data_IF_076901139221
#
_entry.id   IF_076901139221
#
_cell.length_a   1.000
_cell.length_b   1.000
_cell.length_c   1.000
_cell.angle_alpha   90.00
_cell.angle_beta   90.00
_cell.angle_gamma   90.00
#
_symmetry.space_group_name_H-M   'P 1'
#
loop_
_entity.id
_entity.type
_entity.pdbx_description
1 polymer ?
#
# COMPACT_ATOMS: atom_id res chain seq x y z
N UNK A 1 19.69 8.56 -13.69
CA UNK A 1 21.05 7.99 -13.62
C UNK A 1 21.76 8.56 -13.05
N UNK A 2 22.32 7.45 -11.39
CA UNK A 2 23.30 7.89 -10.62
C UNK A 2 22.72 6.82 -9.63
N UNK A 3 24.13 5.92 -9.85
CA UNK A 3 24.14 4.83 -8.96
C UNK A 3 25.30 5.40 -7.24
N UNK A 4 25.39 5.49 -6.55
CA UNK A 4 25.88 5.14 -5.44
C UNK A 4 25.66 4.24 -4.05
N UNK A 5 27.17 3.32 -3.59
CA UNK A 5 26.82 1.99 -3.35
C UNK A 5 27.53 2.84 -2.25
N UNK A 6 27.52 2.61 -0.89
CA UNK A 6 28.57 2.35 0.02
C UNK A 6 28.93 3.32 0.89
N UNK A 7 28.14 3.15 2.58
CA UNK A 7 28.60 2.69 3.40
C UNK A 7 28.24 2.49 5.14
N UNK A 8 28.90 1.91 5.81
CA UNK A 8 27.94 0.90 6.80
C UNK A 8 27.76 1.91 7.90
N UNK A 9 27.04 1.86 8.75
CA UNK A 9 26.39 1.93 10.49
C UNK A 9 27.06 3.59 10.88
N UNK A 10 26.05 4.32 11.10
CA UNK A 10 26.08 5.46 11.61
C UNK A 10 24.54 5.99 11.81
N UNK A 11 24.10 5.97 13.42
CA UNK A 11 22.93 6.28 13.85
C UNK A 11 22.77 7.90 13.89
N UNK A 12 22.40 8.85 12.95
CA UNK A 12 21.97 9.57 13.00
C UNK A 12 21.04 10.31 13.82
N UNK A 13 20.82 10.97 14.91
CA UNK A 13 19.61 11.01 16.24
C UNK A 13 20.28 12.49 15.85
N UNK A 14 19.53 13.54 14.94
CA UNK A 14 18.71 14.90 14.32
C UNK A 14 17.91 14.95 15.87
N UNK A 15 18.52 16.07 16.63
CA UNK A 15 17.05 16.67 17.80
C UNK A 15 16.62 17.72 17.38
N UNK A 16 15.50 17.53 16.90
CA UNK A 16 14.79 18.70 16.49
C UNK A 16 14.42 20.00 17.89
N UNK A 17 14.66 20.78 17.94
CA UNK A 17 14.24 21.95 19.04
C UNK A 17 13.61 22.30 18.30
N UNK A 18 12.38 22.27 18.83
CA UNK A 18 10.95 23.49 18.62
C UNK A 18 10.53 24.51 19.57
N UNK A 19 10.60 25.69 19.39
CA UNK A 19 10.44 26.56 20.36
C UNK A 19 9.21 27.40 19.98
N UNK A 20 8.02 26.88 20.88
CA UNK A 20 6.85 27.88 20.67
C UNK A 20 6.57 29.30 21.44
N UNK A 21 6.62 30.20 20.65
CA UNK A 21 5.60 30.89 21.15
C UNK A 21 4.62 31.32 22.12
N UNK A 22 4.01 31.55 23.06
CA UNK A 22 3.21 31.97 23.52
C UNK A 22 1.82 31.91 22.91
N UNK A 23 0.69 31.67 22.93
CA UNK A 23 -0.52 31.92 22.55
C UNK A 23 -1.96 31.06 23.26
N UNK A 24 -1.85 32.15 24.82
CA UNK A 24 -3.11 31.38 25.48
C UNK A 24 -4.55 31.36 24.79
N UNK A 25 -4.68 30.55 24.80
CA UNK A 25 -6.53 29.96 25.11
C UNK A 25 -6.36 29.00 25.70
N UNK A 26 -8.04 29.00 26.61
CA UNK A 26 -8.34 28.24 27.64
C UNK A 26 -8.35 26.99 27.07
N UNK A 27 -7.62 25.85 27.06
CA UNK A 27 -8.27 24.57 26.81
C UNK A 27 -7.47 23.84 28.20
N UNK A 28 -8.86 23.45 29.10
CA UNK A 28 -9.00 22.17 30.37
C UNK A 28 -8.27 21.58 30.09
N UNK A 29 -6.70 21.21 30.43
CA UNK A 29 -6.10 20.10 29.73
C UNK A 29 -6.61 18.95 30.47
N UNK A 30 -7.43 17.94 30.36
CA UNK A 30 -8.02 17.06 30.52
C UNK A 30 -6.38 16.02 30.34
N UNK A 31 -5.63 15.80 31.40
CA UNK A 31 -4.93 15.44 31.79
C UNK A 31 -5.31 13.82 31.68
N UNK A 32 -5.73 13.12 30.97
CA UNK A 32 -5.45 11.62 30.43
C UNK A 32 -4.39 10.85 30.50
N UNK A 33 -3.89 10.08 31.82
CA UNK A 33 -3.00 9.82 31.93
C UNK A 33 -2.71 8.80 31.26
N UNK A 34 -2.13 9.07 29.81
CA UNK A 34 -1.84 7.58 29.14
C UNK A 34 -1.08 6.99 29.64
N UNK A 35 -0.94 5.65 29.68
CA UNK A 35 -0.19 4.68 30.26
C UNK A 35 1.37 4.81 29.86
N UNK A 36 2.00 4.64 30.87
CA UNK A 36 3.43 4.64 30.34
C UNK A 36 3.72 3.59 29.77
N UNK A 37 4.08 3.33 28.27
CA UNK A 37 4.19 2.14 27.97
C UNK A 37 6.05 2.10 27.99
N UNK A 38 6.42 3.02 28.13
CA UNK A 38 8.20 2.49 28.11
C UNK A 38 8.91 1.84 29.38
N UNK A 39 7.85 1.10 29.99
CA UNK A 39 8.26 -0.08 30.83
C UNK A 39 7.72 -1.47 30.61
N UNK A 40 7.10 -1.61 29.75
CA UNK A 40 6.83 -2.76 28.93
C UNK A 40 8.31 -3.67 27.78
N UNK A 41 8.93 -4.37 29.25
CA UNK A 41 10.37 -5.49 28.51
C UNK A 41 9.29 -6.14 27.74
N UNK A 42 10.04 -6.23 26.45
CA UNK A 42 9.10 -7.31 25.25
C UNK A 42 9.16 -8.77 26.21
N UNK A 43 7.55 -8.86 26.21
CA UNK A 43 7.06 -9.93 26.40
C UNK A 43 8.50 -11.05 25.61
N UNK A 44 8.68 -11.70 26.14
CA UNK A 44 9.95 -12.76 25.59
C UNK A 44 8.78 -14.11 24.97
N UNK A 45 8.40 -13.79 23.91
CA UNK A 45 8.19 -13.91 22.51
C UNK A 45 9.25 -14.44 21.77
N UNK A 46 9.19 -15.90 22.36
CA UNK A 46 10.40 -16.62 21.63
C UNK A 46 9.88 -17.02 19.68
N UNK A 47 11.28 -16.23 19.38
CA UNK A 47 11.10 -15.89 17.87
C UNK A 47 10.66 -17.04 17.05
N UNK A 48 9.52 -17.39 16.63
CA UNK A 48 8.89 -18.51 16.38
C UNK A 48 7.99 -17.88 15.22
N UNK A 49 7.51 -18.85 14.15
CA UNK A 49 6.56 -18.49 13.45
C UNK A 49 5.40 -17.73 13.70
N UNK A 50 4.80 -16.48 13.67
CA UNK A 50 3.54 -16.39 13.77
C UNK A 50 2.35 -16.91 13.38
N UNK A 51 0.85 -17.09 14.15
CA UNK A 51 -0.39 -17.71 13.40
C UNK A 51 -0.44 -17.24 11.57
N UNK A 52 -0.49 -18.29 10.89
CA UNK A 52 -0.59 -18.16 9.65
C UNK A 52 1.06 -18.41 8.76
N UNK A 53 1.99 -18.08 9.68
CA UNK A 53 3.10 -18.61 8.88
C UNK A 53 2.83 -19.50 7.67
N UNK A 54 4.00 -19.20 6.75
CA UNK A 54 3.89 -20.16 5.66
C UNK A 54 5.56 -20.04 5.57
N UNK A 55 5.71 -21.79 5.44
CA UNK A 55 6.86 -22.14 6.10
C UNK A 55 7.57 -22.16 4.69
N UNK A 56 6.93 -22.36 3.21
CA UNK A 56 7.36 -21.93 2.11
C UNK A 56 7.61 -20.94 1.65
N UNK A 57 7.38 -19.42 2.48
CA UNK A 57 7.92 -18.32 2.24
C UNK A 57 7.27 -17.89 0.98
N UNK A 58 6.18 -17.86 0.63
CA UNK A 58 5.82 -17.95 -0.99
C UNK A 58 5.29 -16.55 -1.28
N UNK A 59 5.92 -16.00 -1.86
CA UNK A 59 5.25 -14.32 -2.14
C UNK A 59 4.68 -14.16 -3.36
N UNK A 60 3.24 -13.69 -3.07
CA UNK A 60 2.32 -13.45 -4.26
C UNK A 60 2.46 -11.52 -4.58
N UNK A 61 2.05 -11.65 -6.17
CA UNK A 61 2.39 -10.26 -6.63
C UNK A 61 1.00 -10.12 -7.58
N UNK A 62 0.20 -8.79 -6.90
CA UNK A 62 -1.07 -8.77 -7.58
C UNK A 62 -1.32 -7.56 -7.88
N UNK A 63 -2.57 -7.04 -8.31
CA UNK A 63 -3.37 -6.19 -8.67
C UNK A 63 -4.37 -5.57 -7.51
N UNK A 64 -4.32 -4.54 -6.55
CA UNK A 64 -5.79 -4.66 -5.51
C UNK A 64 -6.49 -3.54 -5.82
N UNK A 65 -6.53 -2.26 -7.17
CA UNK A 65 -7.26 -1.25 -7.34
C UNK A 65 -7.05 -0.98 -8.56
N UNK A 66 -8.14 -1.41 -9.38
CA UNK A 66 -8.48 -1.54 -10.60
C UNK A 66 -10.26 -1.17 -11.00
N UNK A 67 -10.05 -0.49 -12.18
CA UNK A 67 -11.15 0.00 -12.67
C UNK A 67 -11.71 -0.35 -13.89
N UNK A 68 -13.03 -0.75 -14.28
CA UNK A 68 -13.49 -1.24 -15.33
C UNK A 68 -14.43 -0.33 -15.61
N UNK A 69 -14.96 -0.83 -17.04
CA UNK A 69 -15.66 0.41 -17.74
C UNK A 69 -17.07 0.15 -16.89
N UNK A 70 -17.24 -0.92 -15.17
CA UNK A 70 -18.59 -0.25 -14.52
C UNK A 70 -18.39 0.73 -13.79
N UNK A 71 -17.13 1.45 -13.51
CA UNK A 71 -16.49 2.53 -12.68
C UNK A 71 -17.27 3.76 -13.51
N UNK A 72 -18.11 4.76 -13.08
CA UNK A 72 -18.32 5.83 -13.51
C UNK A 72 -17.56 7.02 -13.85
N UNK A 73 -16.41 6.52 -13.34
CA UNK A 73 -14.76 7.90 -13.87
C UNK A 73 -14.49 7.13 -14.38
N UNK A 74 -14.00 5.66 -14.60
CA UNK A 74 -13.53 5.02 -15.62
C UNK A 74 -13.70 5.22 -16.66
N UNK A 75 -15.12 5.11 -17.29
CA UNK A 75 -15.87 5.31 -18.28
C UNK A 75 -16.33 6.72 -18.67
N UNK A 76 -16.13 7.41 -17.64
CA UNK A 76 -15.76 9.07 -18.64
C UNK A 76 -14.48 9.59 -19.11
N UNK A 77 -13.53 8.82 -18.43
CA UNK A 77 -12.29 8.93 -18.79
C UNK A 77 -12.11 8.03 -20.17
N UNK A 78 -12.81 6.91 -20.46
CA UNK A 78 -12.47 6.42 -21.52
C UNK A 78 -12.03 4.92 -22.05
N UNK A 79 -12.49 4.63 -20.12
CA UNK A 79 -12.06 2.92 -20.20
C UNK A 79 -12.96 2.35 -20.76
N UNK A 80 -12.95 1.38 -21.89
CA UNK A 80 -13.96 0.55 -22.27
C UNK A 80 -13.92 -1.03 -22.15
N UNK A 81 -12.89 -1.21 -21.33
CA UNK A 81 -12.34 -2.74 -20.76
C UNK A 81 -13.54 -3.87 -19.61
N UNK A 82 -13.91 -4.74 -20.34
CA UNK A 82 -14.82 -4.90 -18.91
C UNK A 82 -14.31 -5.81 -17.98
N UNK A 83 -15.21 -6.49 -16.92
CA UNK A 83 -14.40 -7.41 -16.03
C UNK A 83 -13.97 -8.49 -16.37
N UNK A 84 -14.12 -8.97 -17.22
CA UNK A 84 -13.69 -10.33 -17.94
C UNK A 84 -12.08 -9.94 -18.81
N UNK A 85 -12.37 -8.77 -19.57
CA UNK A 85 -11.39 -8.27 -20.25
C UNK A 85 -9.57 -8.22 -19.15
N UNK A 86 -10.19 -7.92 -17.84
CA UNK A 86 -9.30 -7.58 -16.95
C UNK A 86 -9.70 -8.88 -16.19
N UNK A 87 -10.09 -10.08 -15.77
CA UNK A 87 -9.15 -10.90 -15.71
C UNK A 87 -8.44 -11.65 -16.29
N UNK A 88 -8.94 -11.60 -17.88
CA UNK A 88 -8.23 -12.55 -19.05
C UNK A 88 -6.54 -11.73 -19.12
N UNK A 89 -7.04 -10.38 -19.13
CA UNK A 89 -5.90 -9.50 -18.88
C UNK A 89 -4.77 -10.56 -17.63
N UNK A 90 -5.12 -10.44 -16.74
CA UNK A 90 -4.32 -10.52 -15.13
C UNK A 90 -3.73 -12.12 -15.64
N UNK A 91 -4.18 -13.14 -15.95
CA UNK A 91 -4.04 -14.12 -16.61
C UNK A 91 -2.75 -14.08 -17.60
N UNK A 92 -2.40 -12.93 -18.07
CA UNK A 92 -1.62 -12.70 -19.51
C UNK A 92 -2.09 -12.90 -20.93
N UNK A 93 -3.41 -12.85 -20.93
CA UNK A 93 -3.59 -12.32 -21.99
C UNK A 93 -3.26 -11.17 -22.53
N UNK A 94 -3.44 -10.55 -23.77
CA UNK A 94 -2.94 -9.13 -24.47
C UNK A 94 -4.31 -8.22 -24.18
N UNK A 95 -4.58 -7.20 -23.90
CA UNK A 95 -5.78 -6.00 -24.30
C UNK A 95 -5.27 -5.13 -25.02
N UNK A 96 -6.22 -4.36 -25.80
CA UNK A 96 -6.52 -3.17 -26.53
C UNK A 96 -6.13 -1.56 -25.63
N UNK A 97 -5.23 -1.32 -25.94
CA UNK A 97 -4.40 -0.03 -25.09
C UNK A 97 -5.87 1.04 -25.83
N UNK A 98 -6.86 2.04 -25.27
CA UNK A 98 -7.36 3.19 -26.01
C UNK A 98 -6.57 3.81 -27.28
N UNK A 99 -4.59 4.29 -26.71
CA UNK A 99 -4.23 4.70 -28.29
C UNK A 99 -3.89 3.73 -28.99
N UNK A 100 -4.54 2.44 -29.32
CA UNK A 100 -4.20 1.55 -30.71
C UNK A 100 -3.88 0.63 -30.76
N UNK A 101 -2.66 0.57 -29.53
CA UNK A 101 -1.38 -0.55 -29.65
C UNK A 101 -1.78 -1.85 -28.10
N UNK A 102 -1.59 -2.86 -28.28
CA UNK A 102 -1.97 -3.79 -27.32
C UNK A 102 -0.64 -3.96 -25.97
N UNK A 103 -1.29 -4.21 -25.02
CA UNK A 103 -0.70 -3.79 -23.85
C UNK A 103 -0.65 -5.95 -23.09
N UNK A 104 0.44 -5.74 -22.50
CA UNK A 104 0.35 -7.27 -22.01
C UNK A 104 1.32 -7.40 -20.64
N UNK A 105 0.72 -8.01 -20.06
CA UNK A 105 1.64 -8.40 -18.71
C UNK A 105 3.15 -9.21 -18.97
N UNK A 106 4.37 -9.32 -18.66
CA UNK A 106 5.15 -9.77 -18.97
C UNK A 106 5.13 -11.23 -18.15
N UNK A 107 4.36 -11.52 -17.49
CA UNK A 107 4.04 -12.47 -16.58
C UNK A 107 2.40 -11.75 -15.82
N UNK A 108 1.77 -13.66 -15.77
CA UNK A 108 0.29 -13.18 -14.93
C UNK A 108 0.28 -12.75 -13.70
N UNK A 109 -0.97 -12.59 -13.25
CA UNK A 109 -0.63 -12.02 -11.66
C UNK A 109 -1.14 -13.30 -10.09
N UNK A 110 -1.28 -13.67 -9.49
CA UNK A 110 -1.37 -14.47 -8.51
C UNK A 110 -2.87 -14.10 -8.16
N UNK A 111 -3.17 -12.53 -8.40
CA UNK A 111 -4.38 -11.73 -7.27
C UNK A 111 -4.44 -11.06 -8.47
N UNK A 112 -5.77 -10.30 -8.42
CA UNK A 112 -6.17 -9.28 -8.91
C UNK A 112 -7.37 -8.85 -8.85
N UNK A 113 -7.89 -7.63 -8.04
CA UNK A 113 -9.19 -6.96 -7.68
C UNK A 113 -9.47 -5.79 -8.82
N UNK A 114 -10.29 -6.59 -9.67
CA UNK A 114 -11.40 -5.04 -9.84
C UNK A 114 -12.16 -4.64 -8.68
N UNK A 115 -12.40 -3.38 -8.84
CA UNK A 115 -12.35 -2.21 -7.11
C UNK A 115 -13.58 -0.84 -8.41
N UNK A 116 -14.59 -1.43 -8.92
CA UNK A 116 -15.17 -0.29 -9.35
C UNK A 116 -16.28 0.40 -8.42
N UNK A 117 -16.28 1.56 -8.78
CA UNK A 117 -17.28 2.64 -7.72
C UNK A 117 -18.56 1.95 -7.90
N UNK A 118 -19.30 1.68 -6.55
CA UNK A 118 -21.09 1.43 -6.67
C UNK A 118 -21.89 2.50 -7.08
N UNK A 119 -23.18 2.17 -7.27
CA UNK A 119 -24.14 3.03 -7.75
C UNK A 119 -25.13 2.28 -6.63
N UNK A 120 -25.85 3.33 -5.94
CA UNK A 120 -27.06 3.14 -5.00
C UNK A 120 -28.37 3.49 -5.27
#
# INVERSE_FOLDING_TARGET
MGFYWGKKNEIFIEKFKFSFHSFFCGVVLQVTILPDYSNLAPENTEPGPTIGYNEDRNVYFGDLHVHTKHSFDAYIFGTTATPDDAYEYAKGSPIQHPLGYQMQLREPLDFYAVTDHGFF
#
